data_IF_995137479249
#
_entry.id   IF_995137479249
#
_cell.length_a   1.000
_cell.length_b   1.000
_cell.length_c   1.000
_cell.angle_alpha   90.00
_cell.angle_beta   90.00
_cell.angle_gamma   90.00
#
_symmetry.space_group_name_H-M   'P 1'
#
loop_
_entity.id
_entity.type
_entity.pdbx_description
1 polymer ?
#
# COMPACT_ATOMS: atom_id res chain seq x y z
N UNK A 1 0.80 21.17 -32.92
CA UNK A 1 -0.88 20.82 -32.55
C UNK A 1 -1.34 20.01 -32.29
N UNK A 2 -0.97 19.51 -30.76
CA UNK A 2 -1.30 18.14 -30.32
C UNK A 2 -2.58 18.29 -29.28
N UNK A 3 -3.70 17.50 -30.26
CA UNK A 3 -4.47 17.63 -29.70
C UNK A 3 -5.18 16.59 -27.72
N UNK A 4 -5.33 17.44 -27.17
CA UNK A 4 -5.44 16.98 -25.79
C UNK A 4 -6.59 16.73 -25.83
N UNK A 5 -7.23 15.34 -26.07
CA UNK A 5 -8.21 14.35 -25.84
C UNK A 5 -8.30 14.21 -24.22
N UNK A 6 -8.35 15.37 -23.47
CA UNK A 6 -8.60 15.00 -21.83
C UNK A 6 -9.69 13.61 -21.89
N UNK A 7 -9.10 12.44 -22.14
CA UNK A 7 -9.95 11.68 -21.54
C UNK A 7 -10.13 11.52 -20.10
N UNK A 8 -11.56 11.82 -20.22
CA UNK A 8 -12.33 11.54 -18.54
C UNK A 8 -11.59 10.41 -17.73
N UNK A 9 -10.54 9.58 -17.88
CA UNK A 9 -10.06 8.67 -16.63
C UNK A 9 -10.58 8.81 -15.41
N UNK A 10 -11.88 8.45 -15.05
CA UNK A 10 -11.82 9.16 -13.61
C UNK A 10 -11.10 8.22 -12.68
N UNK A 11 -10.59 9.56 -12.28
CA UNK A 11 -9.45 9.60 -11.43
C UNK A 11 -10.36 8.55 -10.24
N UNK A 12 -10.86 7.46 -9.48
CA UNK A 12 -11.05 7.22 -8.72
C UNK A 12 -10.12 6.73 -7.58
N UNK A 13 -9.66 8.26 -6.65
CA UNK A 13 -8.90 8.20 -5.62
C UNK A 13 -9.55 7.64 -3.95
N UNK A 14 -9.37 6.52 -3.83
CA UNK A 14 -9.67 5.83 -2.09
C UNK A 14 -8.80 6.35 -1.26
N UNK A 15 -9.73 7.27 -0.92
CA UNK A 15 -9.73 7.72 0.99
C UNK A 15 -9.19 6.29 1.88
N UNK A 16 -8.05 6.33 2.30
CA UNK A 16 -8.16 5.25 3.46
C UNK A 16 -8.46 6.19 4.50
N UNK A 17 -9.47 5.68 4.99
CA UNK A 17 -10.48 6.25 6.68
C UNK A 17 -10.23 5.49 7.70
N UNK A 18 -9.45 5.66 8.42
CA UNK A 18 -9.59 5.03 9.81
C UNK A 18 -10.62 5.69 10.87
N UNK A 19 -11.55 5.27 11.28
CA UNK A 19 -12.13 5.61 12.58
C UNK A 19 -11.55 4.49 13.91
N UNK A 20 -11.22 5.20 14.40
CA UNK A 20 -11.03 4.42 15.86
C UNK A 20 -11.77 5.24 17.09
N UNK A 21 -12.26 4.23 18.13
CA UNK A 21 -12.39 4.84 19.62
C UNK A 21 -11.33 4.56 19.82
N UNK A 22 -11.09 5.48 20.87
CA UNK A 22 -9.12 5.83 21.34
C UNK A 22 -9.75 4.85 23.20
N UNK A 23 -9.34 3.69 23.21
CA UNK A 23 -9.79 3.19 24.76
C UNK A 23 -8.79 4.07 25.77
N UNK A 24 -9.55 4.40 26.65
CA UNK A 24 -8.77 5.79 27.37
C UNK A 24 -8.38 4.26 28.70
N UNK A 25 -7.57 4.77 28.97
CA UNK A 25 -6.70 4.09 30.69
C UNK A 25 -7.88 4.43 31.65
N UNK A 26 -8.18 3.27 32.37
CA UNK A 26 -9.38 3.05 33.32
C UNK A 26 -8.91 3.88 34.34
N UNK A 27 -7.64 4.21 34.45
CA UNK A 27 -7.53 5.15 35.78
C UNK A 27 -8.13 6.88 35.50
N UNK A 28 -8.67 7.07 34.57
CA UNK A 28 -9.12 8.28 34.19
C UNK A 28 -10.54 7.98 33.33
N UNK A 29 -11.20 7.65 34.21
CA UNK A 29 -12.79 6.96 32.96
C UNK A 29 -13.70 8.12 32.86
N UNK A 30 -13.58 9.13 34.06
CA UNK A 30 -14.76 10.22 34.53
C UNK A 30 -14.60 11.10 33.37
N UNK A 31 -13.64 11.71 32.49
CA UNK A 31 -13.36 12.55 31.93
C UNK A 31 -13.47 12.73 30.47
N UNK A 32 -12.96 11.59 30.26
CA UNK A 32 -12.71 11.49 28.51
C UNK A 32 -13.35 10.29 27.55
N UNK A 33 -14.54 10.12 27.91
CA UNK A 33 -15.73 9.49 26.89
C UNK A 33 -15.74 9.66 26.04
N UNK A 34 -15.26 11.34 25.43
CA UNK A 34 -16.20 12.23 24.56
C UNK A 34 -15.28 12.48 23.68
N UNK A 35 -14.34 11.68 23.17
CA UNK A 35 -12.90 12.32 22.10
C UNK A 35 -13.60 11.39 20.57
N UNK A 36 -13.78 12.17 19.74
CA UNK A 36 -13.38 11.50 17.84
C UNK A 36 -12.48 12.21 17.65
N UNK A 37 -11.48 10.71 16.78
CA UNK A 37 -10.98 11.24 16.13
C UNK A 37 -11.00 10.17 14.72
N UNK A 38 -9.89 10.88 13.53
CA UNK A 38 -10.00 10.22 12.06
C UNK A 38 -8.96 10.57 11.95
N UNK A 39 -8.59 9.62 10.98
CA UNK A 39 -7.31 10.00 9.96
C UNK A 39 -7.96 9.67 8.69
N UNK A 40 -7.82 10.63 7.98
CA UNK A 40 -7.49 9.95 6.31
C UNK A 40 -5.54 9.87 5.81
N UNK A 41 -6.13 9.97 4.76
CA UNK A 41 -4.50 9.62 3.97
C UNK A 41 -5.08 9.32 2.56
N UNK A 42 -4.56 9.99 1.56
CA UNK A 42 -4.81 10.38 0.42
C UNK A 42 -3.50 10.11 -0.71
N UNK A 43 -3.22 9.28 -1.29
CA UNK A 43 -1.91 9.29 -2.11
C UNK A 43 -1.75 10.89 -2.89
N UNK A 44 -1.12 11.28 -2.87
CA UNK A 44 -0.36 12.59 -4.04
C UNK A 44 -0.57 12.43 -5.22
N UNK A 45 -1.04 13.56 -5.82
CA UNK A 45 -0.98 13.31 -7.11
C UNK A 45 0.52 13.02 -7.71
N UNK A 46 1.31 13.72 -7.43
CA UNK A 46 2.54 13.39 -7.43
C UNK A 46 3.42 11.83 -7.29
N UNK A 47 3.01 11.51 -6.65
CA UNK A 47 3.06 9.94 -6.49
C UNK A 47 2.49 9.25 -7.41
N UNK A 48 1.00 9.51 -8.09
CA UNK A 48 0.71 8.57 -9.49
C UNK A 48 1.51 9.17 -10.14
N UNK A 49 1.85 10.75 -10.16
CA UNK A 49 2.04 10.98 -11.61
C UNK A 49 3.54 10.19 -11.80
N UNK A 50 4.24 9.92 -11.09
CA UNK A 50 5.94 10.14 -11.14
C UNK A 50 5.79 8.65 -10.98
N UNK A 51 5.41 7.53 -10.59
CA UNK A 51 4.92 6.56 -10.85
C UNK A 51 4.72 5.90 -12.38
N UNK A 52 3.48 6.68 -12.74
CA UNK A 52 3.52 7.11 -14.18
C UNK A 52 4.45 7.21 -15.07
N UNK A 53 5.46 8.15 -14.68
CA UNK A 53 6.89 8.42 -15.70
C UNK A 53 7.22 7.39 -15.75
N UNK A 54 7.51 6.50 -14.63
CA UNK A 54 8.79 5.71 -15.00
C UNK A 54 8.16 4.10 -15.25
N UNK A 55 6.70 4.01 -16.09
CA UNK A 55 6.18 3.18 -16.65
C UNK A 55 6.48 3.40 -17.97
N UNK A 56 6.67 4.79 -18.73
CA UNK A 56 6.50 5.44 -20.32
C UNK A 56 7.94 5.08 -20.08
N UNK A 57 9.12 4.82 -19.52
CA UNK A 57 10.55 4.77 -19.94
C UNK A 57 11.30 2.85 -20.11
N UNK A 58 10.19 2.62 -19.65
CA UNK A 58 10.14 0.86 -19.28
C UNK A 58 9.16 0.22 -20.56
N UNK A 59 9.76 -0.83 -21.90
CA UNK A 59 9.75 -1.30 -23.05
C UNK A 59 9.00 -2.47 -22.49
N UNK A 60 8.33 -2.80 -21.14
CA UNK A 60 8.19 -4.00 -20.34
C UNK A 60 6.77 -4.10 -20.33
N UNK A 61 6.10 -5.31 -21.42
CA UNK A 61 5.28 -5.83 -21.31
C UNK A 61 5.06 -6.78 -20.40
N UNK A 62 5.92 -6.61 -18.85
CA UNK A 62 5.67 -7.58 -17.99
C UNK A 62 5.01 -7.12 -16.78
N UNK A 63 3.72 -8.12 -16.14
CA UNK A 63 2.58 -7.95 -14.81
C UNK A 63 4.07 -7.77 -13.59
N UNK A 64 4.10 -6.72 -13.74
CA UNK A 64 4.97 -6.40 -12.30
C UNK A 64 4.48 -5.41 -11.17
N UNK A 65 4.97 -5.81 -10.28
CA UNK A 65 4.02 -5.05 -8.58
C UNK A 65 5.63 -4.29 -8.64
N UNK A 66 5.65 -3.12 -8.45
CA UNK A 66 6.17 -1.66 -8.25
C UNK A 66 5.56 -1.21 -7.20
N UNK A 67 6.80 -1.45 -5.70
CA UNK A 67 6.55 -0.67 -5.03
C UNK A 67 7.63 0.38 -5.24
N UNK A 68 6.50 1.73 -4.51
CA UNK A 68 7.57 3.14 -4.33
C UNK A 68 6.97 3.21 -2.78
N UNK A 69 7.99 3.41 -2.09
CA UNK A 69 8.17 4.45 -0.44
C UNK A 69 7.86 5.47 -1.05
N UNK A 70 6.65 6.35 -0.49
CA UNK A 70 6.77 7.69 -1.14
C UNK A 70 5.92 8.47 0.08
N UNK A 71 6.67 9.46 0.61
CA UNK A 71 5.99 10.65 1.95
C UNK A 71 4.52 10.95 1.50
N UNK A 72 3.27 10.33 2.08
CA UNK A 72 2.06 10.91 1.46
C UNK A 72 1.52 11.94 3.19
N UNK A 73 0.54 12.46 2.51
CA UNK A 73 -0.10 13.75 3.23
C UNK A 73 -0.76 13.41 4.55
N UNK A 74 -0.83 12.52 5.51
CA UNK A 74 -1.80 12.59 6.48
C UNK A 74 -2.48 13.86 7.04
N UNK A 75 -4.00 13.68 7.07
CA UNK A 75 -4.37 14.40 7.68
C UNK A 75 -5.60 13.58 8.98
N UNK A 76 -5.33 14.54 10.52
CA UNK A 76 -6.07 14.39 11.27
C UNK A 76 -6.64 15.04 12.12
N UNK A 77 -8.20 15.09 12.35
CA UNK A 77 -9.34 15.66 12.88
C UNK A 77 -9.49 14.90 14.31
N UNK A 78 -9.65 15.89 15.44
CA UNK A 78 -10.02 15.32 16.28
C UNK A 78 -11.17 16.31 16.89
N UNK A 79 -12.14 16.11 17.08
CA UNK A 79 -12.86 16.80 17.75
C UNK A 79 -13.64 16.63 18.97
N UNK A 80 -14.40 17.82 19.98
CA UNK A 80 -14.77 17.58 21.14
C UNK A 80 -16.15 17.10 20.39
N UNK A 81 -17.01 16.71 21.49
CA UNK A 81 -18.22 16.05 21.37
C UNK A 81 -19.20 17.73 21.64
N UNK A 82 -20.30 17.72 21.21
CA UNK A 82 -21.07 19.09 21.37
C UNK A 82 -21.26 18.91 22.81
N UNK A 83 -21.14 20.39 22.99
CA UNK A 83 -21.48 21.35 24.51
C UNK A 83 -23.00 21.81 25.27
N UNK A 84 -23.59 21.01 25.43
CA UNK A 84 -25.39 21.43 25.55
C UNK A 84 -25.18 22.55 27.14
N UNK A 85 -26.05 23.27 27.19
CA UNK A 85 -26.19 24.27 27.94
C UNK A 85 -24.93 25.20 28.13
N UNK A 86 -24.47 25.86 27.01
CA UNK A 86 -23.84 27.11 26.92
C UNK A 86 -23.94 28.40 27.20
N UNK A 87 -23.41 28.64 28.32
CA UNK A 87 -23.12 29.85 28.85
C UNK A 87 -21.95 30.94 28.07
N UNK A 88 -22.30 32.24 28.33
CA UNK A 88 -21.58 33.44 27.97
C UNK A 88 -19.96 32.86 28.37
N UNK A 89 -19.75 32.57 29.61
CA UNK A 89 -18.91 32.47 30.15
C UNK A 89 -17.99 30.65 30.14
N UNK A 90 -18.69 30.16 29.23
CA UNK A 90 -18.36 28.61 28.82
C UNK A 90 -16.83 28.77 28.46
N UNK A 91 -16.13 28.18 29.24
CA UNK A 91 -14.32 28.30 28.31
C UNK A 91 -14.35 27.08 27.40
N UNK A 92 -14.26 27.24 26.30
CA UNK A 92 -14.13 26.61 24.73
C UNK A 92 -13.05 26.13 25.28
N UNK A 93 -12.98 24.09 24.80
CA UNK A 93 -12.12 23.78 25.46
C UNK A 93 -11.09 22.87 24.18
N UNK A 94 -9.93 22.72 23.91
CA UNK A 94 -9.20 22.12 22.43
C UNK A 94 -8.75 20.52 22.79
N UNK A 95 -8.87 19.72 22.13
CA UNK A 95 -7.73 18.60 22.39
C UNK A 95 -6.51 19.41 22.00
N UNK A 96 -5.35 18.88 22.83
CA UNK A 96 -3.86 18.87 22.76
C UNK A 96 -3.23 18.25 21.61
N UNK A 97 -2.31 18.29 21.13
CA UNK A 97 -1.53 17.88 20.00
C UNK A 97 -1.32 16.34 20.44
N UNK A 98 -0.89 16.00 21.44
CA UNK A 98 -1.28 14.58 22.14
C UNK A 98 -1.94 13.56 21.79
N UNK A 99 -3.30 14.23 21.28
CA UNK A 99 -4.76 13.61 20.88
C UNK A 99 -5.53 13.06 22.10
N UNK A 100 -4.66 13.40 23.39
CA UNK A 100 -5.30 12.89 24.77
C UNK A 100 -5.67 13.40 25.86
N UNK A 101 -4.91 14.99 25.98
CA UNK A 101 -5.55 15.91 26.74
C UNK A 101 -6.10 16.78 26.08
N UNK A 102 -7.16 17.54 26.99
CA UNK A 102 -7.95 18.67 27.03
C UNK A 102 -6.95 20.02 27.52
N UNK A 103 -7.15 21.33 27.22
CA UNK A 103 -6.92 22.82 27.62
C UNK A 103 -8.21 23.48 27.20
N UNK A 104 -8.11 24.38 28.46
CA UNK A 104 -9.03 25.92 28.02
C UNK A 104 -8.54 26.41 26.20
N UNK A 105 -9.03 27.25 25.69
CA UNK A 105 -8.71 28.01 25.02
C UNK A 105 -8.98 29.79 25.33
N UNK A 106 -9.98 29.87 25.04
CA UNK A 106 -10.49 31.33 25.83
C UNK A 106 -12.51 31.00 25.67
N UNK A 107 -12.82 31.51 27.03
CA UNK A 107 -14.27 32.15 27.05
C UNK A 107 -15.02 32.18 25.65
N UNK A 108 -15.93 32.05 25.46
CA UNK A 108 -17.03 31.93 24.54
C UNK A 108 -17.38 33.56 24.10
N UNK A 109 -17.83 33.97 25.66
CA UNK A 109 -17.80 35.81 25.07
C UNK A 109 -16.36 36.29 24.43
N UNK A 110 -15.30 36.33 24.76
CA UNK A 110 -14.20 36.49 24.63
C UNK A 110 -14.01 36.67 23.42
N UNK A 111 -14.23 35.17 22.54
CA UNK A 111 -13.95 34.42 21.34
C UNK A 111 -14.63 35.60 20.42
N UNK A 112 -16.22 35.73 20.84
CA UNK A 112 -17.45 36.66 19.89
C UNK A 112 -17.24 37.81 19.89
N UNK A 113 -16.99 38.82 21.21
CA UNK A 113 -16.38 39.74 21.32
C UNK A 113 -15.27 40.26 20.10
N UNK A 114 -14.58 39.51 20.02
CA UNK A 114 -13.02 39.07 18.66
C UNK A 114 -13.64 39.46 17.85
N UNK A 115 -14.69 38.43 17.19
CA UNK A 115 -14.89 38.63 16.08
C UNK A 115 -16.09 39.38 15.69
N UNK A 116 -16.59 39.73 16.59
CA UNK A 116 -17.62 40.92 16.07
C UNK A 116 -16.86 42.43 16.00
N UNK A 117 -15.73 42.54 16.68
CA UNK A 117 -14.70 43.67 16.77
C UNK A 117 -14.04 43.64 15.20
N UNK A 118 -13.69 42.66 15.06
CA UNK A 118 -13.03 41.83 13.49
C UNK A 118 -13.84 42.17 12.40
N UNK A 119 -14.38 40.67 11.79
CA UNK A 119 -14.49 40.78 10.52
C UNK A 119 -16.43 40.35 10.72
N UNK A 120 -17.33 40.67 11.72
CA UNK A 120 -18.44 40.18 11.84
C UNK A 120 -19.29 41.22 11.87
N UNK A 121 -19.96 41.57 11.34
CA UNK A 121 -21.92 42.32 11.58
C UNK A 121 -22.19 41.98 12.99
N UNK A 122 -22.85 43.37 13.34
CA UNK A 122 -24.02 43.21 14.34
C UNK A 122 -24.80 42.13 13.93
N UNK A 123 -25.60 42.25 12.65
CA UNK A 123 -26.85 41.33 12.45
C UNK A 123 -25.95 39.95 12.17
N UNK A 124 -25.18 40.18 12.23
CA UNK A 124 -24.55 38.28 11.58
C UNK A 124 -25.89 37.30 12.86
N UNK A 125 -26.46 36.36 11.67
CA UNK A 125 -27.88 35.68 12.51
C UNK A 125 -26.63 34.45 12.80
N UNK A 126 -27.04 33.86 14.21
CA UNK A 126 -26.33 32.97 14.95
C UNK A 126 -26.94 31.41 13.84
N UNK A 127 -27.64 31.41 13.03
CA UNK A 127 -27.60 29.81 12.16
C UNK A 127 -26.30 30.68 10.69
N UNK A 128 -25.88 31.51 10.73
CA UNK A 128 -24.99 32.02 10.01
C UNK A 128 -23.61 32.55 10.20
N UNK A 129 -22.87 31.80 11.61
CA UNK A 129 -21.71 31.84 11.83
C UNK A 129 -20.86 30.66 11.16
N UNK A 130 -19.45 31.49 10.68
CA UNK A 130 -19.11 30.55 9.75
C UNK A 130 -17.73 30.11 10.36
N UNK A 131 -16.97 28.90 10.30
CA UNK A 131 -15.80 28.22 11.28
C UNK A 131 -15.06 29.37 11.46
N UNK A 132 -14.66 29.59 13.08
CA UNK A 132 -13.55 30.06 13.18
C UNK A 132 -12.44 29.13 12.70
N UNK A 133 -11.22 29.69 12.62
CA UNK A 133 -9.63 29.09 12.58
C UNK A 133 -8.85 29.66 13.17
N UNK A 134 -7.93 29.13 14.25
CA UNK A 134 -6.98 29.43 14.73
C UNK A 134 -5.59 28.24 15.00
N UNK A 135 -4.46 28.87 15.10
CA UNK A 135 -3.41 27.98 15.21
C UNK A 135 -4.18 27.56 16.75
N UNK A 136 -3.42 25.95 16.65
CA UNK A 136 -3.14 25.80 18.06
C UNK A 136 -2.21 26.67 19.14
N UNK A 137 -2.93 27.00 20.35
CA UNK A 137 -2.12 28.07 21.24
C UNK A 137 -0.84 26.75 21.84
N UNK A 138 -0.78 25.97 21.51
CA UNK A 138 0.64 25.00 21.78
C UNK A 138 1.85 24.98 21.10
N UNK A 139 3.00 25.52 22.17
CA UNK A 139 4.33 25.80 21.86
C UNK A 139 4.91 24.95 20.29
N UNK A 140 5.11 25.45 18.97
CA UNK A 140 5.73 24.40 18.35
C UNK A 140 4.53 23.68 17.77
N UNK A 141 3.43 23.92 18.08
CA UNK A 141 2.35 23.25 17.24
C UNK A 141 1.96 23.23 16.02
N UNK A 142 2.08 22.51 14.97
CA UNK A 142 1.92 23.21 13.56
C UNK A 142 -0.24 22.73 13.47
N UNK A 143 -0.75 22.25 14.32
CA UNK A 143 -1.67 22.08 14.28
C UNK A 143 -2.76 23.44 14.15
N UNK A 144 -3.97 23.24 13.61
CA UNK A 144 -5.20 24.18 13.38
C UNK A 144 -6.33 23.82 14.18
N UNK A 145 -6.84 25.09 15.11
CA UNK A 145 -7.99 24.77 15.53
C UNK A 145 -9.14 25.53 14.40
N UNK A 146 -10.16 24.50 14.39
CA UNK A 146 -11.48 25.07 13.95
C UNK A 146 -12.70 24.84 14.75
N UNK A 147 -13.18 25.77 15.07
CA UNK A 147 -14.11 26.02 16.12
C UNK A 147 -15.72 26.11 14.80
N UNK A 148 -16.62 25.30 14.90
CA UNK A 148 -17.67 25.21 14.33
C UNK A 148 -19.26 25.63 15.18
N UNK A 149 -19.97 26.25 14.84
CA UNK A 149 -21.26 26.88 15.40
C UNK A 149 -22.56 25.72 14.92
N UNK A 150 -23.48 25.31 15.59
CA UNK A 150 -24.35 24.11 15.19
C UNK A 150 -25.57 25.10 16.07
N UNK A 151 -26.54 25.73 15.16
CA UNK A 151 -27.73 25.98 15.98
C UNK A 151 -28.80 24.88 15.41
N UNK A 152 -30.03 24.12 16.46
CA UNK A 152 -31.26 23.80 15.82
C UNK A 152 -31.68 24.57 15.27
N UNK A 153 -32.29 24.22 14.30
CA UNK A 153 -33.33 24.61 13.07
C UNK A 153 -34.52 25.68 13.29
N UNK A 154 -34.86 24.80 14.74
CA UNK A 154 -36.55 25.23 14.97
C UNK A 154 -35.77 26.72 16.06
N UNK A 155 -35.12 26.81 16.34
CA UNK A 155 -34.76 27.32 17.67
C UNK A 155 -34.44 29.15 17.55
N UNK A 156 -33.15 28.97 16.87
CA UNK A 156 -32.45 30.18 16.66
C UNK A 156 -32.01 30.90 15.29
N UNK A 157 -33.59 30.78 14.87
CA UNK A 157 -34.13 31.33 13.35
C UNK A 157 -34.52 32.88 13.73
N UNK A 158 -33.24 34.28 13.12
CA UNK A 158 -33.65 35.16 13.36
C UNK A 158 -32.87 36.07 14.02
N UNK A 159 -32.76 35.05 15.30
CA UNK A 159 -31.49 35.64 16.10
C UNK A 159 -29.84 36.32 16.21
N UNK A 160 -30.21 37.93 16.13
CA UNK A 160 -28.57 38.27 16.15
C UNK A 160 -27.93 37.66 17.05
N UNK A 161 -26.82 37.60 16.58
CA UNK A 161 -25.88 36.81 17.80
C UNK A 161 -25.18 38.00 19.05
N UNK A 162 -25.29 39.24 18.60
CA UNK A 162 -25.42 40.11 19.32
C UNK A 162 -26.62 40.05 20.85
N UNK A 163 -27.52 39.75 20.29
CA UNK A 163 -29.02 39.67 21.00
C UNK A 163 -28.42 38.71 21.46
N UNK A 164 -27.58 37.74 21.31
CA UNK A 164 -27.46 36.01 21.90
C UNK A 164 -26.78 36.08 22.82
N UNK A 165 -26.23 37.50 22.88
CA UNK A 165 -24.94 37.72 24.13
C UNK A 165 -25.61 38.75 25.25
N UNK A 166 -26.03 39.58 25.04
CA UNK A 166 -26.79 40.51 25.49
C UNK A 166 -27.70 40.25 26.46
N UNK A 167 -28.87 39.50 26.50
CA UNK A 167 -29.66 39.04 26.56
C UNK A 167 -29.07 37.61 27.44
N UNK A 168 -29.29 37.63 28.74
CA UNK A 168 -29.34 36.21 29.70
C UNK A 168 -30.70 35.16 28.91
N UNK A 169 -29.84 34.41 27.94
CA UNK A 169 -31.09 33.36 27.30
C UNK A 169 -31.37 32.43 28.08
N UNK A 170 -32.97 32.78 28.05
CA UNK A 170 -34.00 31.50 28.99
C UNK A 170 -33.23 30.41 28.91
N UNK A 171 -33.58 29.69 29.61
CA UNK A 171 -32.67 28.05 29.82
C UNK A 171 -33.07 27.31 28.82
N UNK A 172 -34.47 27.65 28.05
CA UNK A 172 -34.89 26.87 26.84
C UNK A 172 -34.29 27.11 25.62
N UNK A 173 -33.66 27.98 25.35
CA UNK A 173 -32.82 28.72 24.36
C UNK A 173 -31.05 28.47 24.41
N UNK A 174 -30.61 28.02 25.48
CA UNK A 174 -29.58 27.42 25.99
C UNK A 174 -29.13 26.37 25.10
N UNK A 175 -30.27 25.43 24.93
CA UNK A 175 -29.85 24.31 24.25
C UNK A 175 -29.73 23.93 23.31
N UNK A 176 -30.11 25.44 22.10
CA UNK A 176 -30.23 25.38 21.37
C UNK A 176 -29.16 25.46 19.95
N UNK A 177 -28.13 26.55 20.26
CA UNK A 177 -26.65 26.39 20.29
C UNK A 177 -26.06 25.51 20.73
N UNK A 178 -24.89 24.64 19.69
CA UNK A 178 -23.69 23.77 20.16
C UNK A 178 -22.75 24.39 19.59
N UNK A 179 -21.15 24.01 20.19
CA UNK A 179 -20.17 24.12 18.90
C UNK A 179 -19.38 23.13 19.47
N UNK A 180 -18.59 22.68 18.47
CA UNK A 180 -17.26 22.02 18.00
C UNK A 180 -16.30 22.91 18.00
N UNK A 181 -14.69 21.58 18.92
CA UNK A 181 -13.71 22.86 18.63
C UNK A 181 -12.85 21.34 18.54
N UNK A 182 -12.16 21.45 16.81
CA UNK A 182 -11.94 19.87 16.09
C UNK A 182 -10.60 20.75 15.96
N UNK A 183 -9.28 19.87 16.27
CA UNK A 183 -7.96 20.15 16.68
C UNK A 183 -7.78 19.17 15.57
N UNK A 184 -7.05 19.22 13.96
CA UNK A 184 -6.64 19.21 13.14
C UNK A 184 -4.96 19.46 12.66
N UNK A 185 -4.51 18.15 12.36
CA UNK A 185 -2.76 18.18 12.42
C UNK A 185 -2.58 17.51 11.02
N UNK A 186 -1.59 17.99 10.35
CA UNK A 186 -1.04 17.33 8.72
C UNK A 186 0.24 17.05 9.43
N UNK A 187 0.86 16.22 8.70
CA UNK A 187 1.94 15.82 8.65
C UNK A 187 2.41 14.81 7.47
N UNK A 188 3.56 15.37 7.25
CA UNK A 188 3.99 13.92 5.88
C UNK A 188 4.43 12.60 6.78
N UNK A 189 4.03 11.38 6.35
CA UNK A 189 4.02 10.21 6.80
C UNK A 189 5.03 9.13 5.48
N UNK A 190 5.94 8.14 5.91
CA UNK A 190 6.22 7.52 4.71
C UNK A 190 5.41 6.21 4.72
N UNK A 191 4.69 5.95 4.02
CA UNK A 191 4.16 4.47 3.19
C UNK A 191 4.77 4.16 2.25
N UNK A 192 4.19 2.84 1.54
CA UNK A 192 4.53 1.85 1.14
C UNK A 192 3.34 2.02 -0.34
N UNK A 193 3.50 2.40 -1.17
CA UNK A 193 2.16 1.93 -1.81
C UNK A 193 2.62 1.10 -3.13
N UNK A 194 1.73 0.49 -3.29
CA UNK A 194 2.00 -0.52 -3.90
C UNK A 194 0.98 -0.49 -5.09
N UNK A 195 2.23 -0.60 -6.79
CA UNK A 195 0.52 -0.22 -7.82
C UNK A 195 0.85 -1.75 -8.51
N UNK A 196 -0.36 -2.26 -9.02
CA UNK A 196 -0.18 -3.40 -9.63
C UNK A 196 -1.24 -2.85 -11.00
N UNK A 197 -1.42 -3.93 -11.82
CA UNK A 197 -1.61 -3.77 -12.93
C UNK A 197 -3.06 -4.52 -13.10
N UNK A 198 -4.36 -3.49 -13.10
CA UNK A 198 -5.69 -4.55 -12.97
C UNK A 198 -6.30 -4.07 -14.35
N UNK A 199 -6.83 -5.07 -15.10
CA UNK A 199 -7.60 -4.93 -16.34
C UNK A 199 -6.65 -4.07 -17.55
N UNK A 200 -5.60 -3.78 -17.37
CA UNK A 200 -5.24 -2.84 -18.37
C UNK A 200 -4.88 -1.39 -17.87
N UNK A 201 -5.62 -1.32 -16.65
CA UNK A 201 -4.73 -0.26 -15.95
C UNK A 201 -4.08 -0.08 -14.98
N UNK A 202 -3.19 0.88 -14.52
CA UNK A 202 -2.50 1.16 -13.40
C UNK A 202 -2.97 1.48 -11.95
N UNK A 203 -3.57 0.03 -10.98
CA UNK A 203 -4.01 1.08 -9.64
C UNK A 203 -2.90 1.16 -8.67
N UNK A 204 -3.22 2.38 -7.82
CA UNK A 204 -1.98 2.89 -7.11
C UNK A 204 -2.95 2.68 -5.68
N UNK A 205 -2.12 1.13 -5.15
CA UNK A 205 -2.94 1.17 -3.63
C UNK A 205 -2.15 1.34 -2.56
N UNK A 206 -1.98 2.50 -1.49
CA UNK A 206 -1.54 3.00 -0.64
C UNK A 206 -2.15 1.66 0.99
N UNK A 207 -0.66 1.33 1.47
CA UNK A 207 -1.16 0.54 2.99
C UNK A 207 -1.46 1.00 3.66
N UNK A 208 -2.47 0.37 4.27
CA UNK A 208 -3.00 1.17 5.49
C UNK A 208 -2.33 1.81 6.61
N UNK A 209 -2.40 3.12 6.82
CA UNK A 209 -1.38 2.94 8.26
C UNK A 209 -2.05 3.01 9.58
N UNK A 210 -2.66 1.29 9.61
CA UNK A 210 -3.23 1.14 10.60
C UNK A 210 -1.99 0.57 11.51
N UNK A 211 -0.69 0.36 11.26
CA UNK A 211 0.10 -0.22 12.23
C UNK A 211 0.84 1.08 13.16
N UNK A 212 0.98 1.98 12.40
CA UNK A 212 1.64 3.24 13.26
C UNK A 212 0.89 3.65 14.75
N UNK A 213 -0.06 3.17 14.98
CA UNK A 213 -1.29 4.20 15.94
C UNK A 213 -1.55 5.57 16.04
N UNK A 214 -2.58 6.20 16.28
CA UNK A 214 -2.82 7.32 16.56
C UNK A 214 -1.79 8.41 17.37
N UNK A 215 -1.19 7.60 18.38
CA UNK A 215 0.33 8.28 18.89
C UNK A 215 1.00 9.03 17.96
N UNK A 216 0.93 10.47 18.48
CA UNK A 216 1.97 11.50 18.25
C UNK A 216 2.72 10.81 17.20
N UNK A 217 2.77 10.53 16.01
CA UNK A 217 3.81 9.95 14.78
C UNK A 217 4.81 10.82 15.02
N UNK A 218 5.94 10.21 16.10
CA UNK A 218 7.21 10.94 15.91
C UNK A 218 8.11 11.12 15.10
N UNK A 219 7.85 10.73 14.30
CA UNK A 219 8.78 10.30 12.42
C UNK A 219 7.80 11.33 11.36
N UNK A 220 7.33 12.06 11.58
CA UNK A 220 6.44 13.21 10.26
C UNK A 220 6.91 14.34 10.60
N UNK A 221 7.32 14.93 9.08
CA UNK A 221 7.83 16.14 9.03
C UNK A 221 6.25 16.71 9.11
N UNK A 222 6.10 18.05 10.15
CA UNK A 222 4.30 18.89 10.14
C UNK A 222 4.22 19.62 8.77
N UNK A 223 3.23 19.92 8.37
CA UNK A 223 2.60 20.42 7.28
C UNK A 223 1.52 21.33 7.93
N UNK A 224 2.06 22.75 8.36
CA UNK A 224 1.14 24.11 8.58
C UNK A 224 0.31 23.91 7.47
N UNK A 225 -0.97 24.21 8.12
CA UNK A 225 -2.35 24.26 7.70
C UNK A 225 -2.51 25.51 7.79
N UNK A 226 -2.68 26.46 6.46
CA UNK A 226 -3.27 28.09 6.28
C UNK A 226 -4.67 27.67 5.52
N UNK A 227 -5.54 28.09 6.40
CA UNK A 227 -6.97 27.88 5.67
C UNK A 227 -7.52 29.28 5.78
N UNK A 228 -7.21 30.47 6.38
CA UNK A 228 -7.14 31.18 6.63
C UNK A 228 -7.61 32.27 5.10
N UNK A 229 -6.28 32.09 4.40
CA UNK A 229 -6.61 32.32 2.64
C UNK A 229 -7.32 31.76 1.66
N UNK A 230 -8.08 30.16 2.55
CA UNK A 230 -9.34 29.82 1.40
C UNK A 230 -10.37 30.70 1.46
N UNK A 231 -11.04 31.35 1.33
CA UNK A 231 -12.61 31.56 0.83
C UNK A 231 -13.44 30.47 1.35
N UNK A 232 -13.52 29.66 0.73
CA UNK A 232 -14.32 28.42 1.02
C UNK A 232 -14.12 27.99 2.30
N UNK A 233 -13.37 27.91 3.00
CA UNK A 233 -13.32 27.28 4.21
C UNK A 233 -13.73 28.26 5.40
N UNK A 234 -14.00 29.94 5.01
CA UNK A 234 -14.74 30.68 6.02
C UNK A 234 -16.23 30.83 5.34
N UNK A 235 -16.76 29.79 4.29
CA UNK A 235 -17.89 30.31 3.81
C UNK A 235 -19.18 29.27 4.43
N UNK A 236 -20.66 29.99 5.03
CA UNK A 236 -21.34 28.75 5.13
C UNK A 236 -21.63 28.10 4.46
N UNK A 237 -21.50 27.60 3.38
CA UNK A 237 -21.34 26.41 2.38
C UNK A 237 -20.31 25.56 2.62
N UNK A 238 -19.45 25.90 3.47
CA UNK A 238 -18.71 24.92 3.82
C UNK A 238 -19.30 23.65 4.96
N UNK A 239 -20.44 24.34 5.55
CA UNK A 239 -21.15 23.16 6.69
C UNK A 239 -21.93 22.64 6.61
N UNK A 240 -22.39 22.99 4.91
CA UNK A 240 -23.63 21.90 4.25
C UNK A 240 -22.87 21.05 3.69
N UNK A 241 -21.31 20.80 3.50
CA UNK A 241 -20.69 19.65 3.04
C UNK A 241 -21.36 18.65 4.49
N UNK A 242 -21.10 18.70 5.94
CA UNK A 242 -21.36 17.47 6.52
C UNK A 242 -23.15 16.99 6.43
N UNK A 243 -23.26 15.95 6.54
CA UNK A 243 -24.09 15.08 6.41
C UNK A 243 -25.06 15.27 7.74
N UNK A 244 -25.12 16.25 8.36
CA UNK A 244 -26.20 16.06 9.14
C UNK A 244 -25.82 17.63 9.77
N UNK A 245 -26.37 18.25 9.67
CA UNK A 245 -26.34 19.21 10.56
C UNK A 245 -26.36 19.39 12.19
N UNK A 246 -27.14 18.04 12.70
CA UNK A 246 -27.31 17.91 14.11
C UNK A 246 -26.41 17.27 14.70
N UNK A 247 -25.40 16.41 14.46
CA UNK A 247 -24.18 15.91 14.62
C UNK A 247 -22.79 16.40 14.02
N UNK A 248 -23.25 18.19 13.89
CA UNK A 248 -21.69 18.35 13.74
C UNK A 248 -20.48 17.84 12.70
N UNK A 249 -19.54 18.48 12.58
CA UNK A 249 -18.46 18.07 11.53
C UNK A 249 -18.03 16.91 12.15
N UNK A 250 -18.44 15.83 10.89
CA UNK A 250 -17.93 14.87 11.56
C UNK A 250 -16.24 14.79 11.49
N UNK A 251 -15.69 13.73 12.10
CA UNK A 251 -14.05 14.07 11.90
C UNK A 251 -13.68 13.38 10.83
N UNK A 252 -14.23 12.07 10.27
CA UNK A 252 -14.35 11.70 9.22
C UNK A 252 -14.11 12.28 7.93
N UNK A 253 -15.08 14.04 8.09
CA UNK A 253 -15.31 14.06 6.70
C UNK A 253 -13.99 15.41 6.97
N UNK A 254 -14.04 16.07 7.87
CA UNK A 254 -12.47 17.03 8.24
C UNK A 254 -11.36 16.50 7.58
N UNK A 255 -11.05 15.02 8.22
CA UNK A 255 -9.89 14.52 7.95
C UNK A 255 -9.25 14.24 6.10
N UNK A 256 -10.68 13.94 5.88
CA UNK A 256 -10.79 13.12 4.36
C UNK A 256 -10.71 14.46 3.64
N UNK A 257 -11.02 15.77 3.46
CA UNK A 257 -11.13 17.19 2.95
C UNK A 257 -9.83 17.60 3.18
N UNK A 258 -8.52 17.70 4.34
CA UNK A 258 -7.78 18.19 4.67
C UNK A 258 -6.95 16.91 3.47
N UNK A 259 -6.92 15.86 3.47
CA UNK A 259 -6.29 14.85 3.12
C UNK A 259 -6.47 15.29 1.81
N UNK A 260 -7.77 15.10 1.21
CA UNK A 260 -7.81 15.35 -0.20
C UNK A 260 -7.24 16.86 -0.73
N UNK A 261 -7.06 18.11 -0.01
CA UNK A 261 -6.72 19.28 -0.27
C UNK A 261 -5.28 19.11 -0.77
N UNK A 262 -4.66 18.60 0.97
CA UNK A 262 -3.19 18.23 0.37
C UNK A 262 -2.50 17.03 -0.62
N UNK A 263 -3.21 16.83 -0.87
CA UNK A 263 -3.10 15.54 -1.87
C UNK A 263 -2.91 16.36 -2.93
N UNK A 264 -3.39 17.53 -3.04
CA UNK A 264 -3.38 17.96 -4.59
C UNK A 264 -2.51 19.18 -4.68
N UNK A 265 -1.45 18.89 -3.68
CA UNK A 265 -0.29 19.86 -3.72
C UNK A 265 0.78 18.94 -3.53
N UNK A 266 1.95 19.34 -4.62
CA UNK A 266 1.76 20.66 -5.61
C UNK A 266 0.91 19.78 -6.86
N UNK A 267 0.95 20.92 -7.39
CA UNK A 267 0.10 21.18 -9.12
C UNK A 267 1.45 20.28 -9.84
N UNK A 268 0.89 19.14 -10.74
CA UNK A 268 2.06 18.20 -11.31
C UNK A 268 2.62 19.31 -12.46
N UNK A 269 1.70 20.65 -12.58
CA UNK A 269 1.96 21.85 -13.34
C UNK A 269 3.08 22.18 -13.41
N UNK A 270 3.19 22.66 -12.07
CA UNK A 270 4.20 23.23 -11.47
C UNK A 270 5.67 23.00 -11.42
N UNK A 271 5.40 20.83 -11.15
CA UNK A 271 7.10 20.22 -12.11
C UNK A 271 7.58 19.91 -12.87
N UNK A 272 6.40 19.85 -13.99
CA UNK A 272 7.15 19.79 -15.37
C UNK A 272 8.32 20.55 -15.89
N UNK A 273 7.89 21.91 -15.03
CA UNK A 273 9.14 23.40 -15.32
C UNK A 273 10.49 23.53 -14.13
N UNK A 274 10.51 22.14 -13.43
CA UNK A 274 11.63 22.13 -12.96
C UNK A 274 12.78 21.53 -13.78
N UNK A 275 13.10 21.93 -15.01
CA UNK A 275 14.06 21.75 -15.59
C UNK A 275 15.35 22.31 -15.08
N UNK A 276 16.21 22.09 -14.20
CA UNK A 276 17.29 22.44 -14.02
C UNK A 276 17.99 23.66 -13.63
N UNK A 277 17.06 24.68 -13.28
CA UNK A 277 17.76 25.96 -13.32
C UNK A 277 17.23 26.46 -11.83
N UNK A 278 16.68 25.63 -10.55
CA UNK A 278 16.47 26.81 -9.30
C UNK A 278 17.62 26.00 -7.84
N UNK A 279 18.23 26.96 -7.41
CA UNK A 279 19.09 25.94 -6.18
C UNK A 279 18.01 25.46 -5.14
N UNK A 280 18.59 23.86 -5.10
CA UNK A 280 17.40 22.94 -4.13
C UNK A 280 17.27 23.37 -3.20
N UNK A 281 18.30 24.57 -2.38
CA UNK A 281 18.46 24.82 -1.06
C UNK A 281 16.74 24.95 -0.27
N UNK A 282 16.11 24.16 0.95
CA UNK A 282 15.21 24.65 1.44
C UNK A 282 14.03 24.27 0.61
N UNK A 283 13.69 23.49 -0.03
CA UNK A 283 12.64 22.17 -0.54
C UNK A 283 12.74 20.74 0.21
N UNK A 284 11.83 20.55 0.83
CA UNK A 284 12.16 19.13 0.90
C UNK A 284 12.45 18.10 0.22
N UNK A 285 13.25 17.24 0.63
CA UNK A 285 13.68 16.32 -0.29
C UNK A 285 13.35 14.43 -0.26
N UNK A 286 12.89 13.83 -0.98
CA UNK A 286 12.17 12.53 -0.84
C UNK A 286 13.47 11.64 -1.58
N UNK A 287 13.54 10.55 -0.95
CA UNK A 287 13.91 9.33 -1.53
C UNK A 287 12.97 8.72 -2.09
N UNK A 288 13.15 7.90 -3.15
CA UNK A 288 12.25 7.26 -4.01
C UNK A 288 13.23 5.83 -3.39
N UNK A 289 12.07 4.30 -3.11
CA UNK A 289 12.50 3.38 -2.99
C UNK A 289 11.90 2.22 -4.29
N UNK A 290 12.52 2.39 -5.22
CA UNK A 290 11.95 1.87 -5.94
C UNK A 290 12.59 -0.14 -5.72
N UNK A 291 11.21 -0.35 -5.74
CA UNK A 291 11.07 -2.39 -5.76
C UNK A 291 10.98 -2.77 -6.89
N UNK A 292 11.47 -3.43 -7.58
CA UNK A 292 10.42 -4.34 -9.07
C UNK A 292 11.06 -5.80 -8.17
N UNK A 293 9.71 -6.25 -7.89
CA UNK A 293 9.65 -7.86 -7.79
C UNK A 293 8.86 -9.02 -9.18
N UNK A 294 10.06 -9.23 -9.91
CA UNK A 294 9.24 -10.54 -10.83
C UNK A 294 8.26 -11.84 -9.94
N UNK A 295 7.14 -11.65 -10.77
CA UNK A 295 6.46 -13.63 -10.08
C UNK A 295 7.70 -14.01 -10.21
N UNK A 296 7.22 -14.90 -8.48
CA UNK A 296 8.30 -15.52 -8.32
C UNK A 296 9.52 -15.89 -7.50
N UNK A 297 9.86 -14.35 -7.25
CA UNK A 297 11.18 -13.55 -6.18
C UNK A 297 10.78 -12.88 -5.24
N UNK A 298 9.83 -12.41 -5.29
CA UNK A 298 8.72 -11.57 -3.82
C UNK A 298 9.21 -12.90 -2.31
N UNK A 299 9.98 -12.62 -1.34
CA UNK A 299 9.81 -13.44 -0.71
C UNK A 299 9.14 -12.70 0.54
N UNK A 300 9.04 -11.81 0.34
CA UNK A 300 7.62 -11.10 1.63
C UNK A 300 6.66 -12.04 2.18
N UNK A 301 5.86 -13.13 0.76
CA UNK A 301 4.83 -13.77 1.33
C UNK A 301 5.72 -14.32 2.44
N UNK A 302 4.47 -14.99 3.65
CA UNK A 302 5.24 -15.91 4.30
C UNK A 302 4.95 -17.32 3.67
N UNK A 303 3.96 -17.66 2.53
CA UNK A 303 4.19 -18.76 2.38
C UNK A 303 5.48 -19.30 1.13
N UNK A 304 6.04 -18.36 0.37
CA UNK A 304 7.32 -17.94 0.09
C UNK A 304 8.14 -18.06 1.19
N UNK A 305 8.44 -17.97 2.40
CA UNK A 305 9.41 -18.09 2.98
C UNK A 305 9.60 -20.04 3.93
N UNK A 306 8.13 -20.00 4.12
CA UNK A 306 7.96 -21.02 4.34
C UNK A 306 8.52 -22.61 3.31
N UNK A 307 7.99 -22.36 2.16
CA UNK A 307 8.55 -23.14 1.12
C UNK A 307 10.25 -23.23 0.91
N UNK A 308 10.53 -21.98 1.09
CA UNK A 308 12.66 -21.71 1.02
C UNK A 308 13.28 -22.27 2.00
N UNK A 309 12.15 -22.46 3.56
CA UNK A 309 12.78 -23.00 4.60
C UNK A 309 12.98 -24.27 4.27
N UNK A 310 11.57 -24.86 3.84
CA UNK A 310 11.52 -26.55 3.47
C UNK A 310 12.59 -27.45 2.52
N UNK A 311 12.53 -26.21 1.50
CA UNK A 311 13.57 -26.68 0.28
C UNK A 311 14.95 -26.40 0.61
N UNK A 312 15.36 -25.17 1.66
CA UNK A 312 16.82 -25.68 1.52
C UNK A 312 16.77 -26.34 2.78
N UNK A 313 16.17 -26.98 4.25
CA UNK A 313 15.98 -27.82 4.91
C UNK A 313 16.42 -29.53 4.05
N UNK A 314 15.57 -29.87 2.84
CA UNK A 314 15.69 -31.31 1.82
C UNK A 314 17.05 -30.95 1.82
N UNK A 315 17.99 -29.69 1.41
CA UNK A 315 18.85 -29.90 0.45
C UNK A 315 19.96 -29.90 1.39
N UNK A 316 20.01 -29.32 3.01
CA UNK A 316 20.70 -29.98 4.24
C UNK A 316 20.70 -31.22 4.50
N UNK A 317 19.38 -31.94 4.88
CA UNK A 317 19.88 -33.63 4.69
C UNK A 317 19.95 -34.38 3.26
N UNK A 318 20.13 -34.05 2.44
CA UNK A 318 20.70 -34.22 1.19
C UNK A 318 22.04 -34.49 0.96
N UNK A 319 22.80 -33.18 1.44
CA UNK A 319 24.04 -33.09 1.36
C UNK A 319 24.72 -34.20 2.71
N UNK A 320 23.79 -34.22 3.86
CA UNK A 320 24.46 -34.54 4.89
C UNK A 320 24.18 -36.20 4.51
N UNK A 321 23.35 -36.82 3.79
CA UNK A 321 23.19 -38.41 3.47
C UNK A 321 24.62 -38.46 2.61
N UNK A 322 24.05 -37.57 1.40
CA UNK A 322 25.78 -38.00 0.58
C UNK A 322 26.53 -37.76 1.08
N UNK A 323 26.94 -36.75 1.80
CA UNK A 323 28.57 -36.97 2.88
C UNK A 323 28.48 -38.28 3.57
N UNK A 324 27.86 -38.79 4.27
CA UNK A 324 27.66 -40.03 5.24
C UNK A 324 27.76 -41.19 4.03
N UNK A 325 27.22 -41.61 3.10
CA UNK A 325 27.58 -41.82 2.21
C UNK A 325 28.95 -42.09 1.12
N UNK A 326 29.41 -41.04 1.32
CA UNK A 326 30.96 -40.89 0.91
C UNK A 326 31.61 -41.06 1.96
N UNK A 327 31.60 -41.18 3.32
CA UNK A 327 32.42 -40.87 4.31
C UNK A 327 31.70 -42.55 4.82
N UNK A 328 31.09 -43.15 4.84
CA UNK A 328 30.99 -45.06 5.43
C UNK A 328 30.92 -45.65 4.04
N UNK A 329 31.26 -44.98 2.91
CA UNK A 329 31.69 -46.28 1.84
C UNK A 329 30.86 -47.17 1.22
N UNK A 330 29.52 -46.71 1.57
CA UNK A 330 28.45 -48.11 1.00
C UNK A 330 28.14 -47.13 -0.24
N UNK A 331 28.45 -47.81 -1.21
CA UNK A 331 28.19 -47.43 -2.56
C UNK A 331 26.81 -48.32 -3.20
N UNK A 332 26.41 -47.98 -3.26
CA UNK A 332 25.22 -49.01 -3.65
C UNK A 332 25.49 -49.38 -4.71
N UNK A 333 25.60 -50.55 -5.23
CA UNK A 333 25.62 -51.52 -6.39
C UNK A 333 25.12 -51.21 -7.40
N UNK A 334 23.97 -50.92 -7.31
CA UNK A 334 22.47 -50.78 -8.37
C UNK A 334 22.79 -50.02 -9.32
N UNK A 335 24.19 -48.96 -9.76
CA UNK A 335 24.69 -48.39 -10.74
C UNK A 335 26.37 -49.07 -11.16
N UNK A 336 26.31 -50.54 -10.64
CA UNK A 336 27.80 -50.86 -10.84
C UNK A 336 28.65 -50.39 -11.69
N UNK A 337 28.39 -49.79 -13.14
CA UNK A 337 28.77 -49.63 -14.21
C UNK A 337 28.00 -48.17 -14.54
N UNK A 338 29.07 -47.63 -15.35
CA UNK A 338 28.79 -46.42 -16.44
C UNK A 338 28.45 -46.74 -17.67
N UNK A 339 28.64 -48.14 -17.94
CA UNK A 339 28.06 -48.65 -19.33
C UNK A 339 26.46 -49.28 -19.11
N UNK A 340 25.88 -49.13 -18.00
CA UNK A 340 24.48 -49.25 -17.74
C UNK A 340 23.56 -48.22 -18.41
N UNK A 341 24.39 -47.16 -18.06
CA UNK A 341 24.01 -45.55 -18.55
C UNK A 341 24.37 -45.69 -19.98
N UNK A 342 25.41 -45.81 -20.85
CA UNK A 342 25.53 -46.48 -21.98
C UNK A 342 24.95 -47.36 -23.22
N UNK A 343 24.56 -48.11 -21.98
CA UNK A 343 23.64 -48.92 -22.87
C UNK A 343 22.24 -48.49 -22.84
N UNK A 344 21.54 -47.72 -22.24
CA UNK A 344 20.67 -47.33 -21.63
C UNK A 344 20.07 -46.32 -22.61
N UNK A 345 21.30 -45.39 -23.10
CA UNK A 345 21.36 -44.66 -24.37
C UNK A 345 21.85 -45.36 -25.70
N UNK A 346 22.41 -46.38 -25.99
CA UNK A 346 22.24 -47.06 -27.19
C UNK A 346 20.99 -47.72 -27.39
N UNK A 347 20.12 -48.06 -26.15
CA UNK A 347 18.91 -48.77 -26.64
C UNK A 347 17.48 -47.47 -27.11
N UNK A 348 18.19 -46.41 -27.66
CA UNK A 348 17.49 -45.36 -28.52
C UNK A 348 16.85 -46.15 -29.46
N UNK A 349 17.75 -46.96 -30.23
CA UNK A 349 16.95 -47.08 -31.73
C UNK A 349 16.56 -49.09 -30.83
N UNK A 350 15.38 -49.53 -30.78
CA UNK A 350 14.80 -50.72 -30.75
C UNK A 350 15.07 -51.52 -32.03
N UNK A 351 15.76 -52.69 -31.89
CA UNK A 351 15.93 -53.73 -32.71
C UNK A 351 14.20 -54.41 -33.03
N UNK A 352 14.01 -54.89 -33.84
CA UNK A 352 12.58 -55.59 -33.58
C UNK A 352 12.19 -57.23 -33.12
N UNK A 353 13.56 -57.78 -33.08
CA UNK A 353 14.18 -58.75 -32.71
C UNK A 353 14.24 -59.19 -31.06
N UNK A 354 13.70 -58.03 -30.50
CA UNK A 354 14.25 -57.83 -28.68
C UNK A 354 13.09 -58.23 -28.11
N UNK A 355 12.35 -58.91 -28.30
CA UNK A 355 10.89 -59.63 -27.52
C UNK A 355 11.72 -59.51 -25.76
N UNK A 356 11.62 -58.67 -25.39
CA UNK A 356 11.27 -58.52 -23.80
C UNK A 356 12.50 -58.41 -23.20
N UNK A 357 13.46 -57.32 -23.59
CA UNK A 357 14.67 -57.40 -22.01
C UNK A 357 14.14 -55.88 -21.47
N UNK A 358 13.18 -56.06 -20.43
CA UNK A 358 13.29 -55.27 -19.38
C UNK A 358 14.76 -55.36 -18.30
N UNK A 359 15.12 -53.90 -18.53
CA UNK A 359 16.11 -53.73 -17.33
C UNK A 359 16.29 -54.84 -16.41
N UNK A 360 17.18 -55.48 -15.98
CA UNK A 360 17.29 -56.62 -14.99
C UNK A 360 17.94 -57.31 -15.39
N UNK A 361 19.07 -57.38 -15.80
CA UNK A 361 20.04 -58.74 -16.39
C UNK A 361 21.24 -58.83 -15.45
N UNK A 362 20.86 -59.55 -14.68
CA UNK A 362 21.84 -59.74 -13.76
C UNK A 362 23.12 -61.45 -13.93
N UNK A 363 23.14 -61.57 -15.58
CA UNK A 363 23.78 -62.01 -16.15
C UNK A 363 24.87 -61.71 -16.99
N UNK A 364 26.24 -61.97 -16.63
CA UNK A 364 27.70 -61.69 -17.11
C UNK A 364 27.57 -62.24 -18.24
N UNK A 365 26.73 -63.55 -18.77
CA UNK A 365 26.77 -64.22 -20.28
C UNK A 365 26.36 -63.83 -21.16
N UNK A 366 25.67 -63.00 -20.77
CA UNK A 366 24.81 -62.15 -22.14
C UNK A 366 26.03 -60.88 -22.65
N UNK A 367 26.88 -60.64 -22.34
CA UNK A 367 28.57 -59.52 -22.46
C UNK A 367 29.14 -60.88 -23.41
N UNK A 368 29.11 -61.48 -22.61
CA UNK A 368 29.89 -62.45 -22.83
C UNK A 368 29.80 -63.33 -24.83
N UNK A 369 28.13 -63.26 -25.48
CA UNK A 369 28.07 -63.63 -26.33
C UNK A 369 28.40 -63.09 -27.31
N UNK A 370 29.61 -63.73 -28.74
CA UNK A 370 30.08 -63.47 -29.29
C UNK A 370 29.26 -62.60 -30.50
N UNK A 371 29.46 -61.51 -31.17
CA UNK A 371 29.04 -60.82 -31.64
C UNK A 371 29.37 -60.83 -33.35
N UNK A 372 28.68 -60.96 -34.22
CA UNK A 372 29.83 -60.93 -35.67
C UNK A 372 29.10 -59.31 -36.18
N UNK A 373 30.18 -58.45 -37.08
CA UNK A 373 29.88 -57.26 -37.79
C UNK A 373 30.12 -58.23 -38.72
N UNK A 374 28.81 -57.53 -39.76
CA UNK A 374 28.19 -58.75 -41.36
C UNK A 374 27.53 -56.91 -41.86
N UNK A 375 27.89 -57.01 -43.14
CA UNK A 375 27.55 -56.02 -44.09
C UNK A 375 25.87 -56.50 -44.46
N UNK A 376 25.10 -55.51 -44.31
CA UNK A 376 23.88 -55.50 -45.04
C UNK A 376 23.77 -55.22 -46.36
N UNK A 377 22.13 -55.98 -46.93
CA UNK A 377 22.25 -55.16 -48.78
C UNK A 377 22.90 -54.13 -48.93
N UNK A 378 22.45 -53.27 -48.07
CA UNK A 378 22.07 -51.84 -48.03
C UNK A 378 23.68 -50.85 -48.13
N UNK A 379 24.78 -51.46 -47.76
CA UNK A 379 25.92 -51.83 -47.77
C UNK A 379 26.44 -51.38 -46.22
N UNK A 380 25.24 -50.77 -45.07
CA UNK A 380 25.42 -50.79 -44.09
C UNK A 380 26.02 -51.70 -43.08
N UNK A 381 27.00 -51.51 -41.68
CA UNK A 381 27.11 -53.12 -40.89
C UNK A 381 26.62 -52.92 -39.87
N UNK A 382 25.73 -54.26 -39.46
CA UNK A 382 24.78 -53.79 -38.76
C UNK A 382 25.75 -55.65 -37.42
N UNK A 383 25.42 -55.37 -36.10
CA UNK A 383 25.79 -56.21 -35.45
C UNK A 383 24.51 -57.43 -35.61
N UNK A 384 25.42 -58.87 -35.83
CA UNK A 384 24.12 -59.82 -35.79
C UNK A 384 25.12 -60.44 -34.33
N UNK A 385 23.89 -61.23 -33.93
CA UNK A 385 24.31 -62.16 -33.17
C UNK A 385 24.13 -63.70 -33.32
N UNK A 386 24.95 -64.59 -32.80
CA UNK A 386 24.91 -66.30 -33.52
C UNK A 386 23.69 -66.86 -33.47
N UNK A 387 22.43 -66.35 -32.68
CA UNK A 387 21.14 -66.92 -31.97
C UNK A 387 20.15 -66.62 -33.56
N UNK A 388 20.31 -65.43 -34.23
CA UNK A 388 19.75 -64.69 -34.92
C UNK A 388 20.01 -65.44 -37.01
N UNK A 389 20.59 -66.59 -36.82
CA UNK A 389 21.80 -67.17 -37.91
C UNK A 389 20.26 -68.15 -38.78
N UNK A 390 20.07 -68.62 -38.04
CA UNK A 390 19.01 -69.61 -38.34
C UNK A 390 17.30 -69.05 -38.77
N UNK A 391 16.77 -67.69 -38.78
CA UNK A 391 15.64 -67.34 -38.81
C UNK A 391 15.66 -66.45 -39.75
N UNK A 392 15.38 -66.07 -41.09
CA UNK A 392 14.99 -65.35 -42.32
C UNK A 392 16.34 -64.19 -42.29
N UNK A 393 17.24 -64.23 -42.51
CA UNK A 393 18.02 -63.33 -44.14
C UNK A 393 19.05 -64.18 -44.63
N UNK A 394 19.01 -64.67 -45.96
CA UNK A 394 20.03 -65.24 -46.93
C UNK A 394 21.18 -64.45 -47.46
N UNK A 395 21.55 -63.01 -47.01
CA UNK A 395 22.13 -61.98 -48.03
C UNK A 395 22.84 -61.42 -46.93
N UNK A 396 23.32 -61.52 -45.97
CA UNK A 396 24.35 -61.20 -44.83
C UNK A 396 25.59 -61.21 -45.44
N UNK A 397 27.12 -60.11 -45.95
CA UNK A 397 27.96 -60.60 -46.56
C UNK A 397 28.85 -60.19 -45.16
N UNK A 398 30.19 -61.04 -45.51
CA UNK A 398 31.33 -60.96 -44.34
C UNK A 398 31.98 -59.70 -44.58
N UNK A 399 32.52 -58.74 -43.56
CA UNK A 399 33.29 -57.36 -44.06
C UNK A 399 34.46 -57.77 -44.98
N UNK A 400 34.54 -57.52 -45.80
CA UNK A 400 35.36 -57.68 -46.31
C UNK A 400 36.84 -56.03 -45.96
N UNK A 401 37.78 -56.38 -45.51
CA UNK A 401 39.13 -55.55 -44.84
C UNK A 401 39.35 -54.78 -46.31
N UNK A 402 39.57 -52.99 -45.95
CA UNK A 402 39.61 -52.28 -46.43
C UNK A 402 38.53 -51.46 -47.63
N UNK A 403 37.45 -51.88 -47.20
CA UNK A 403 36.49 -51.63 -47.91
C UNK A 403 35.44 -50.50 -47.22
N UNK A 404 35.33 -49.55 -48.06
CA UNK A 404 34.02 -48.36 -47.07
C UNK A 404 32.97 -48.62 -47.34
N UNK A 405 32.13 -48.80 -46.04
CA UNK A 405 30.67 -49.74 -46.14
C UNK A 405 29.82 -48.57 -45.77
#
# INVERSE_FOLDING_TARGET
MYNSDDTNAQRVIYASISRRTVPVPESNITEFENLFSATATVPTQLAVARTRSLELDSDWSFNATINVDFPHPVAVARCTLPWSDIKSETMLRYIKDDGFSQDNLTSLSDLIESQLQGNWSTDLRVDSIPPIWAPSPELSSSALLGIFFISMPDCLFGYAVSEMFAKELSDSTKSCLSFYTCNIQAFWASSRNEMFYSGGAPIAQTSSISDAGFQKVSYGDPIVLDVAGIPSFNDLDFLHIFPSPLHGPSEHVLATIFAIGLASVPKITDIVTFNNQYPTTGFPTFDFKLVQSGYGYNTSPISVRLSLAVITLYCVVTVVYLFYILTVGYTSTAWSSATELVLLALQSKRPDSLEHVSVGTDSMDTFRRAVGVRVNDSEELELVFPSDQDSSQTDRRRVVPNKAY
#
